data_IF_977483945304
#
_entry.id   IF_977483945304
#
_cell.length_a   1.000
_cell.length_b   1.000
_cell.length_c   1.000
_cell.angle_alpha   90.00
_cell.angle_beta   90.00
_cell.angle_gamma   90.00
#
_symmetry.space_group_name_H-M   'P 1'
#
loop_
_entity.id
_entity.type
_entity.pdbx_description
1 polymer ?
#
# COMPACT_ATOMS: atom_id res chain seq x y z
N UNK A 1 -5.89 4.22 -19.57
CA UNK A 1 -7.31 2.89 -18.80
C UNK A 1 -7.60 2.59 -20.66
N UNK A 2 -8.51 3.44 -21.09
CA UNK A 2 -8.96 3.29 -22.39
C UNK A 2 -7.79 2.22 -23.21
N UNK A 3 -7.84 1.04 -24.07
CA UNK A 3 -7.12 0.42 -24.73
C UNK A 3 -6.48 1.02 -25.67
N UNK A 4 -6.83 1.75 -26.68
CA UNK A 4 -6.57 2.47 -27.57
C UNK A 4 -5.06 3.90 -27.43
N UNK A 5 -5.60 4.10 -26.42
CA UNK A 5 -4.39 5.16 -25.77
C UNK A 5 -3.26 4.42 -25.30
N UNK A 6 -3.44 3.42 -24.86
CA UNK A 6 -1.99 2.62 -24.37
C UNK A 6 -1.27 2.68 -25.51
N UNK A 7 -1.37 2.24 -26.63
CA UNK A 7 -0.90 1.95 -27.99
C UNK A 7 -0.52 3.32 -28.27
N UNK A 8 -1.16 4.12 -28.60
CA UNK A 8 -0.97 5.52 -29.11
C UNK A 8 0.11 6.30 -27.75
N UNK A 9 -0.06 6.24 -26.71
CA UNK A 9 0.78 7.15 -25.64
C UNK A 9 2.12 6.01 -25.86
N UNK A 10 2.26 4.83 -26.12
CA UNK A 10 3.91 4.27 -26.14
C UNK A 10 4.27 4.88 -27.72
N UNK A 11 3.38 3.99 -28.84
CA UNK A 11 3.98 4.68 -30.03
C UNK A 11 3.99 5.87 -30.37
N UNK A 12 3.92 7.09 -30.28
CA UNK A 12 3.82 8.00 -30.31
C UNK A 12 4.38 8.83 -29.05
N UNK A 13 4.04 8.94 -27.90
CA UNK A 13 4.39 9.28 -26.70
C UNK A 13 6.09 9.28 -26.02
N UNK A 14 5.55 7.82 -25.12
CA UNK A 14 6.79 7.78 -23.95
C UNK A 14 7.96 6.33 -24.88
N UNK A 15 7.40 5.92 -26.08
CA UNK A 15 8.61 5.16 -26.32
C UNK A 15 9.36 4.16 -25.91
N UNK A 16 9.22 3.62 -24.89
CA UNK A 16 10.09 2.69 -24.07
C UNK A 16 11.45 1.34 -24.09
N UNK A 17 12.05 1.59 -24.10
CA UNK A 17 13.01 1.02 -24.41
C UNK A 17 13.23 -0.01 -23.61
N UNK A 18 12.49 -0.52 -22.53
CA UNK A 18 12.09 -1.71 -21.35
C UNK A 18 10.58 -1.60 -21.01
N UNK A 19 9.95 -2.27 -21.13
CA UNK A 19 8.80 -2.25 -21.14
C UNK A 19 8.27 -3.77 -19.84
N UNK A 20 7.83 -3.00 -18.30
CA UNK A 20 6.86 -3.54 -17.69
C UNK A 20 5.70 -3.38 -17.00
N UNK A 21 5.24 -4.72 -17.24
CA UNK A 21 4.09 -5.54 -16.81
C UNK A 21 3.63 -5.87 -15.32
N UNK A 22 3.18 -4.91 -14.35
CA UNK A 22 3.52 -5.63 -12.81
C UNK A 22 2.51 -7.13 -12.67
N UNK A 23 1.41 -6.77 -12.91
CA UNK A 23 0.33 -7.41 -12.59
C UNK A 23 -1.20 -7.26 -13.88
N UNK A 24 -2.00 -8.40 -14.19
CA UNK A 24 -3.39 -8.08 -15.00
C UNK A 24 -4.68 -8.34 -14.47
N UNK A 25 -4.48 -7.45 -13.54
CA UNK A 25 -5.78 -7.80 -12.75
C UNK A 25 -6.96 -7.52 -12.88
N UNK A 26 -8.01 -7.91 -12.87
CA UNK A 26 -9.89 -7.37 -12.95
C UNK A 26 -9.89 -6.07 -12.38
N UNK A 27 -9.72 -4.83 -13.84
CA UNK A 27 -9.62 -3.61 -12.79
C UNK A 27 -10.37 -2.67 -14.33
N UNK A 28 -11.48 -1.80 -14.09
CA UNK A 28 -12.26 -0.73 -14.67
C UNK A 28 -12.53 -1.68 -15.92
N UNK A 29 -13.46 -2.99 -16.19
CA UNK A 29 -13.63 -3.88 -17.13
C UNK A 29 -14.71 -3.42 -18.23
N UNK A 30 -15.55 -2.30 -17.37
CA UNK A 30 -15.92 -1.50 -18.34
C UNK A 30 -15.68 -0.56 -19.02
N UNK A 31 -13.89 -0.25 -19.27
CA UNK A 31 -13.39 0.58 -19.72
C UNK A 31 -12.57 -0.62 -21.20
N UNK A 32 -11.82 -1.74 -20.34
CA UNK A 32 -10.45 -2.26 -21.13
C UNK A 32 -11.33 -3.76 -21.64
N UNK A 33 -12.33 -4.14 -21.35
CA UNK A 33 -13.23 -5.15 -21.88
C UNK A 33 -14.04 -6.10 -20.92
N UNK A 34 -14.83 -6.95 -20.91
CA UNK A 34 -15.85 -7.75 -19.70
C UNK A 34 -14.30 -9.06 -19.11
N UNK A 35 -13.33 -9.39 -19.23
CA UNK A 35 -12.75 -10.16 -19.09
C UNK A 35 -11.44 -9.86 -18.78
N UNK A 36 -10.48 -11.09 -18.41
CA UNK A 36 -9.28 -10.78 -17.53
C UNK A 36 -8.37 -10.85 -18.91
N UNK A 37 -8.93 -11.33 -19.80
CA UNK A 37 -8.12 -11.70 -21.14
C UNK A 37 -7.93 -10.72 -21.93
N UNK A 38 -9.27 -9.74 -21.69
CA UNK A 38 -9.02 -8.02 -22.36
C UNK A 38 -8.63 -7.45 -21.66
N UNK A 39 -8.33 -7.10 -19.99
CA UNK A 39 -7.49 -6.40 -19.55
C UNK A 39 -5.97 -6.56 -19.97
N UNK A 40 -5.68 -8.20 -20.17
CA UNK A 40 -4.20 -8.17 -20.30
C UNK A 40 -4.08 -7.68 -21.73
N UNK A 41 -4.39 -7.79 -22.80
CA UNK A 41 -4.94 -7.47 -23.93
C UNK A 41 -4.27 -5.79 -24.11
N UNK A 42 -5.98 -4.95 -23.01
CA UNK A 42 -5.68 -3.52 -23.07
C UNK A 42 -3.92 -3.16 -22.89
N UNK A 43 -3.48 -4.05 -21.42
CA UNK A 43 -2.08 -4.09 -21.13
C UNK A 43 -0.66 -3.93 -22.06
N UNK A 44 -0.95 -5.15 -22.69
CA UNK A 44 -0.72 -5.55 -23.57
C UNK A 44 0.29 -3.92 -25.33
N UNK A 45 -0.98 -3.17 -25.21
CA UNK A 45 -0.89 -2.06 -26.14
C UNK A 45 -0.14 -0.87 -25.71
N UNK A 46 0.85 -1.22 -24.27
CA UNK A 46 1.73 -0.37 -23.67
C UNK A 46 3.21 -1.08 -23.92
N UNK A 47 3.24 -2.85 -24.82
CA UNK A 47 4.61 -3.34 -25.36
C UNK A 47 5.06 -2.41 -26.30
N UNK A 48 6.45 -1.93 -26.62
CA UNK A 48 7.21 -1.23 -27.47
C UNK A 48 7.55 -2.30 -28.84
N UNK A 49 7.80 -1.45 -29.68
CA UNK A 49 8.35 -2.32 -30.88
C UNK A 49 9.48 -2.87 -30.98
N UNK A 50 10.21 -4.37 -31.01
CA UNK A 50 11.20 -4.60 -30.38
C UNK A 50 12.35 -4.71 -29.15
N UNK A 51 11.08 -4.38 -28.24
CA UNK A 51 12.59 -4.64 -27.00
C UNK A 51 11.98 -5.73 -26.32
N UNK A 52 12.20 -5.70 -24.55
CA UNK A 52 12.08 -6.63 -24.17
C UNK A 52 10.85 -6.11 -23.31
N UNK A 53 9.59 -7.10 -22.79
CA UNK A 53 8.82 -6.81 -21.77
C UNK A 53 8.99 -7.62 -20.81
N UNK A 54 9.29 -7.23 -19.41
CA UNK A 54 9.24 -7.82 -17.86
C UNK A 54 7.99 -7.93 -17.45
N UNK A 55 7.38 -9.13 -16.99
CA UNK A 55 6.15 -9.05 -16.17
C UNK A 55 6.03 -10.32 -14.84
N UNK A 56 5.07 -10.02 -14.27
CA UNK A 56 5.13 -11.20 -12.72
C UNK A 56 3.73 -11.58 -12.95
N UNK A 57 3.29 -11.54 -14.29
CA UNK A 57 2.24 -11.96 -14.44
C UNK A 57 2.01 -13.99 -15.30
N UNK A 58 1.40 -14.32 -14.17
CA UNK A 58 1.55 -15.75 -14.42
C UNK A 58 0.58 -16.22 -15.19
N UNK A 59 -0.42 -15.73 -15.20
CA UNK A 59 -1.84 -16.44 -15.72
C UNK A 59 -2.38 -16.13 -16.78
N UNK A 60 -1.63 -15.33 -17.70
CA UNK A 60 -1.22 -15.19 -18.80
C UNK A 60 -0.42 -14.41 -19.74
N UNK A 61 0.69 -14.96 -18.67
CA UNK A 61 1.97 -14.71 -19.56
C UNK A 61 2.32 -15.17 -21.13
N UNK A 62 1.26 -16.47 -21.11
CA UNK A 62 0.98 -16.43 -22.87
C UNK A 62 0.67 -15.62 -23.96
N UNK A 63 -0.40 -14.93 -23.67
CA UNK A 63 -1.22 -13.65 -24.44
C UNK A 63 0.32 -12.47 -24.27
N UNK A 64 0.78 -12.10 -22.92
CA UNK A 64 1.94 -11.16 -23.17
C UNK A 64 3.18 -11.69 -24.09
N UNK A 65 3.39 -12.96 -23.72
CA UNK A 65 4.38 -13.74 -24.96
C UNK A 65 4.19 -12.85 -26.42
N UNK A 66 3.07 -14.19 -26.71
CA UNK A 66 2.69 -14.06 -28.28
C UNK A 66 2.76 -12.54 -28.77
N UNK A 67 1.94 -11.34 -27.65
CA UNK A 67 2.14 -10.23 -28.32
C UNK A 67 3.66 -9.30 -28.26
N UNK A 68 3.90 -9.99 -27.10
CA UNK A 68 5.85 -9.25 -27.54
C UNK A 68 6.05 -9.85 -28.65
N UNK A 69 6.16 -11.03 -29.31
CA UNK A 69 6.89 -11.36 -30.37
C UNK A 69 6.26 -11.07 -31.83
N UNK A 70 4.69 -10.75 -31.75
CA UNK A 70 4.20 -10.66 -32.66
C UNK A 70 4.49 -8.81 -33.27
N UNK A 71 5.60 -8.17 -32.12
CA UNK A 71 6.11 -6.40 -32.76
C UNK A 71 7.89 -6.84 -32.23
N UNK A 72 7.97 -8.35 -32.39
CA UNK A 72 9.86 -8.62 -32.72
C UNK A 72 9.93 -7.89 -31.64
N UNK A 73 9.36 -8.27 -30.33
CA UNK A 73 10.11 -8.28 -29.06
C UNK A 73 10.53 -9.80 -28.58
N UNK A 74 9.76 -9.71 -27.34
CA UNK A 74 10.20 -11.13 -26.42
C UNK A 74 9.30 -10.39 -25.18
N UNK A 75 9.34 -11.40 -24.43
CA UNK A 75 8.57 -11.13 -22.89
C UNK A 75 9.43 -11.92 -21.84
N UNK A 76 9.38 -11.54 -20.38
CA UNK A 76 10.36 -11.90 -19.53
C UNK A 76 9.24 -11.76 -18.36
N UNK A 77 9.38 -13.50 -17.87
CA UNK A 77 8.13 -13.96 -16.20
C UNK A 77 9.14 -13.56 -15.40
N UNK A 78 8.94 -12.67 -14.64
CA UNK A 78 9.82 -12.56 -13.49
C UNK A 78 9.47 -13.54 -12.32
N UNK A 79 10.09 -14.58 -11.38
CA UNK A 79 9.77 -15.21 -10.94
C UNK A 79 9.78 -15.16 -9.19
N UNK A 80 8.74 -14.77 -8.49
CA UNK A 80 8.64 -14.54 -7.25
C UNK A 80 9.46 -15.08 -6.09
N UNK A 81 9.17 -16.70 -6.42
CA UNK A 81 9.77 -17.94 -5.86
C UNK A 81 11.11 -18.22 -5.83
N UNK A 82 11.98 -16.83 -6.61
CA UNK A 82 13.35 -16.91 -6.85
C UNK A 82 14.13 -15.57 -5.37
N UNK A 83 13.28 -15.26 -4.54
CA UNK A 83 13.27 -14.31 -3.75
C UNK A 83 13.85 -15.09 -2.27
N UNK A 84 14.93 -14.44 -2.14
CA UNK A 84 14.76 -15.05 -0.58
C UNK A 84 14.10 -14.20 0.64
N UNK A 85 14.26 -14.72 1.91
CA UNK A 85 12.92 -14.29 2.58
C UNK A 85 13.82 -12.75 3.21
N UNK A 86 15.62 -13.13 3.19
CA UNK A 86 16.71 -12.33 3.37
C UNK A 86 16.61 -10.90 2.37
N UNK A 87 16.48 -10.78 1.33
CA UNK A 87 15.99 -9.70 0.26
C UNK A 87 14.54 -8.93 0.94
N UNK A 88 13.80 -10.07 1.18
CA UNK A 88 12.39 -8.73 1.87
C UNK A 88 12.85 -8.50 3.22
N UNK A 89 13.54 -9.03 4.05
CA UNK A 89 13.99 -8.48 4.71
C UNK A 89 14.59 -6.75 5.66
N UNK A 90 15.10 -6.78 4.52
CA UNK A 90 16.14 -5.05 4.04
C UNK A 90 14.80 -4.29 3.67
N UNK A 91 13.68 -4.33 3.49
CA UNK A 91 12.44 -3.51 3.17
C UNK A 91 12.39 -2.62 4.51
N UNK A 92 11.72 -1.19 4.59
CA UNK A 92 11.35 -0.72 5.44
C UNK A 92 9.86 -0.65 5.54
N UNK A 93 9.27 -1.23 5.02
CA UNK A 93 7.57 -1.05 4.58
C UNK A 93 7.10 -2.89 3.96
N UNK A 94 6.34 -3.16 3.93
CA UNK A 94 5.37 -4.35 3.29
C UNK A 94 5.49 -4.09 1.55
N UNK A 95 6.61 -4.76 1.03
CA UNK A 95 6.70 -5.37 -0.39
C UNK A 95 6.20 -6.64 -0.97
N UNK A 96 6.10 -6.28 -2.03
CA UNK A 96 5.90 -7.82 -2.70
C UNK A 96 6.44 -8.59 -3.53
N UNK A 97 7.17 -10.17 -3.60
CA UNK A 97 8.12 -10.65 -4.10
C UNK A 97 8.25 -10.25 -5.23
N UNK A 98 6.77 -10.79 -6.17
CA UNK A 98 6.66 -10.21 -7.76
C UNK A 98 7.01 -9.00 -7.76
N UNK A 99 7.23 -7.58 -6.95
CA UNK A 99 7.74 -6.11 -7.12
C UNK A 99 9.15 -6.47 -7.26
N UNK A 100 9.53 -6.98 -6.54
CA UNK A 100 10.95 -7.00 -6.13
C UNK A 100 12.06 -8.11 -7.24
N UNK A 101 11.03 -9.48 -7.92
CA UNK A 101 11.40 -10.23 -8.77
C UNK A 101 12.20 -9.42 -10.01
N UNK A 102 10.78 -8.91 -10.51
CA UNK A 102 10.58 -7.52 -11.86
C UNK A 102 11.24 -7.08 -11.69
N UNK A 103 11.89 -5.70 -10.47
CA UNK A 103 12.91 -5.00 -10.65
C UNK A 103 14.32 -5.53 -10.45
N UNK A 104 14.58 -6.76 -9.54
CA UNK A 104 15.75 -7.65 -10.11
C UNK A 104 16.08 -8.18 -11.79
N UNK A 105 15.05 -8.40 -12.06
CA UNK A 105 14.58 -8.88 -13.30
C UNK A 105 15.31 -7.52 -14.42
N UNK A 106 14.80 -6.56 -14.60
CA UNK A 106 15.31 -5.60 -15.19
C UNK A 106 16.63 -5.25 -14.92
N UNK A 107 16.90 -5.17 -13.63
CA UNK A 107 17.76 -4.43 -13.19
C UNK A 107 19.54 -5.42 -13.60
N UNK A 108 19.34 -6.71 -13.64
CA UNK A 108 19.80 -8.00 -14.41
C UNK A 108 20.03 -7.88 -16.11
N UNK A 109 19.16 -7.24 -16.37
CA UNK A 109 18.96 -6.83 -18.20
C UNK A 109 19.97 -5.81 -18.27
N UNK A 110 19.75 -5.26 -17.45
CA UNK A 110 20.92 -3.68 -17.54
C UNK A 110 22.02 -3.82 -17.24
N UNK A 111 22.29 -5.24 -16.63
CA UNK A 111 24.09 -5.65 -16.05
C UNK A 111 23.73 -4.81 -15.04
N UNK A 112 23.12 -4.54 -14.10
CA UNK A 112 23.38 -4.31 -12.84
C UNK A 112 23.31 -5.07 -11.81
N UNK A 113 24.66 -5.56 -11.31
CA UNK A 113 25.02 -6.67 -10.45
C UNK A 113 23.48 -6.95 -9.37
N UNK A 114 22.91 -7.94 -9.17
CA UNK A 114 22.10 -8.70 -8.47
C UNK A 114 22.11 -7.72 -6.66
N UNK A 115 23.15 -7.55 -6.24
CA UNK A 115 23.70 -7.40 -5.06
C UNK A 115 23.32 -6.05 -4.69
N UNK A 116 23.65 -4.89 -5.80
CA UNK A 116 23.36 -3.97 -5.95
C UNK A 116 22.29 -2.99 -6.24
N UNK A 117 21.77 -3.68 -7.01
CA UNK A 117 20.16 -3.81 -7.16
C UNK A 117 19.45 -3.85 -6.05
N UNK A 118 19.36 -5.35 -5.25
CA UNK A 118 18.53 -5.29 -3.92
C UNK A 118 18.83 -4.45 -2.94
N UNK A 119 20.40 -3.98 -3.03
CA UNK A 119 20.37 -2.61 -1.53
C UNK A 119 19.94 -1.19 -2.22
N UNK A 120 20.07 -1.55 -3.49
CA UNK A 120 19.16 -0.01 -3.89
C UNK A 120 17.79 0.32 -3.67
N UNK A 121 17.04 -0.55 -4.14
CA UNK A 121 15.63 -1.18 -3.59
C UNK A 121 15.25 -1.15 -1.85
N UNK A 122 16.68 -1.52 -0.83
CA UNK A 122 16.19 -1.12 0.06
C UNK A 122 16.59 0.36 0.92
N UNK A 123 17.16 1.12 0.04
CA UNK A 123 17.35 2.36 -0.21
C UNK A 123 16.14 2.93 -0.47
N UNK A 124 15.57 2.99 -0.93
CA UNK A 124 14.66 3.41 -2.16
C UNK A 124 13.89 4.13 -1.08
N UNK A 125 13.42 5.56 -1.30
CA UNK A 125 12.17 5.56 -0.62
C UNK A 125 10.79 5.16 -1.19
N UNK A 126 9.72 4.74 0.06
CA UNK A 126 8.54 4.22 -0.56
C UNK A 126 7.76 5.21 -1.26
N UNK A 127 7.22 4.46 -1.93
CA UNK A 127 5.77 5.50 -2.82
C UNK A 127 5.31 6.17 -1.81
N UNK A 128 4.37 7.23 -1.58
CA UNK A 128 3.81 7.86 -0.66
C UNK A 128 2.30 7.05 -0.65
N UNK A 129 1.68 5.97 -0.99
CA UNK A 129 1.46 4.88 -0.83
C UNK A 129 1.65 3.66 -0.53
N UNK A 130 2.26 3.35 0.14
CA UNK A 130 3.20 2.07 0.23
C UNK A 130 2.74 1.85 2.15
N UNK A 131 2.31 0.92 2.50
CA UNK A 131 2.38 0.29 3.79
C UNK A 131 3.15 0.84 4.81
N UNK A 132 3.49 1.77 5.62
CA UNK A 132 4.66 1.78 6.64
C UNK A 132 4.23 1.08 7.57
N UNK A 133 5.28 0.62 8.55
CA UNK A 133 5.03 0.35 9.96
C UNK A 133 6.16 1.26 10.57
N UNK A 134 5.37 1.72 12.26
CA UNK A 134 6.09 2.44 12.77
C UNK A 134 5.46 1.79 14.32
N UNK A 135 7.05 1.57 14.63
CA UNK A 135 7.03 1.47 16.24
C UNK A 135 7.32 2.09 17.15
N UNK A 136 6.18 2.50 18.29
CA UNK A 136 6.66 3.75 19.16
C UNK A 136 6.50 3.40 20.53
N UNK A 137 8.14 3.51 20.96
CA UNK A 137 7.69 2.98 22.68
C UNK A 137 7.85 4.65 23.37
N UNK A 138 6.70 4.66 24.47
CA UNK A 138 6.63 6.10 24.75
C UNK A 138 5.93 5.54 26.49
N UNK A 139 6.77 6.20 27.31
CA UNK A 139 6.33 5.96 29.29
C UNK A 139 6.64 4.57 29.32
N UNK A 140 6.76 3.54 28.22
CA UNK A 140 6.92 2.12 28.74
C UNK A 140 5.79 1.25 28.75
N UNK A 141 5.16 2.14 26.99
CA UNK A 141 4.14 1.20 26.43
C UNK A 141 4.68 1.62 24.85
N UNK A 142 4.09 0.25 24.44
CA UNK A 142 4.73 -0.04 23.06
C UNK A 142 3.13 -0.11 21.69
N UNK A 143 3.51 0.42 20.95
CA UNK A 143 2.85 0.70 19.72
C UNK A 143 3.02 0.76 18.52
N UNK A 144 2.17 -0.13 17.36
CA UNK A 144 2.43 -0.39 16.09
C UNK A 144 1.46 0.34 15.15
N UNK A 145 1.83 1.32 14.95
CA UNK A 145 0.78 1.95 13.71
C UNK A 145 1.32 1.58 12.34
N UNK A 146 0.59 1.04 11.13
CA UNK A 146 0.22 0.93 10.27
C UNK A 146 -0.42 1.68 9.91
N UNK A 147 0.41 2.07 8.30
CA UNK A 147 0.40 3.37 7.93
C UNK A 147 -1.39 2.80 6.70
N UNK A 148 -2.02 2.89 6.48
CA UNK A 148 -3.01 2.07 5.91
C UNK A 148 -3.76 3.31 5.30
N UNK A 149 -3.22 4.41 5.18
CA UNK A 149 -3.97 5.54 4.51
C UNK A 149 -3.78 6.24 3.21
N UNK A 150 -2.54 4.79 2.86
CA UNK A 150 -2.02 4.67 1.29
C UNK A 150 -3.19 3.87 0.91
N UNK A 151 -4.44 2.88 0.99
CA UNK A 151 -5.01 2.24 1.07
C UNK A 151 -6.54 3.23 0.28
N UNK A 152 -6.64 3.12 -1.36
CA UNK A 152 -7.22 4.26 -1.92
C UNK A 152 -8.50 3.99 -2.35
N UNK A 153 -8.62 2.99 -1.91
CA UNK A 153 -10.09 1.76 -1.64
C UNK A 153 -10.51 1.05 -1.11
N UNK A 154 -11.50 0.90 -0.46
CA UNK A 154 -12.30 0.26 0.46
C UNK A 154 -11.90 -1.14 0.55
N UNK A 155 -11.71 -1.96 -0.36
CA UNK A 155 -11.47 -3.18 -1.09
C UNK A 155 -10.27 -3.84 -1.07
N UNK A 156 -9.39 -2.77 -1.53
CA UNK A 156 -7.43 -2.59 -0.50
C UNK A 156 -7.38 -2.49 1.07
N UNK A 157 -8.19 -2.11 1.26
CA UNK A 157 -8.22 -2.02 2.74
C UNK A 157 -8.75 -2.89 3.34
N UNK A 158 -10.04 -3.67 3.19
CA UNK A 158 -10.54 -4.50 3.95
C UNK A 158 -9.42 -5.83 3.17
N UNK A 159 -8.73 -6.23 2.17
CA UNK A 159 -7.84 -6.98 1.28
C UNK A 159 -6.61 -6.96 2.82
N UNK A 160 -5.77 -5.61 3.03
CA UNK A 160 -5.00 -5.48 3.69
C UNK A 160 -5.21 -6.21 5.13
N UNK A 161 -6.69 -5.72 5.85
CA UNK A 161 -7.26 -5.82 7.02
C UNK A 161 -7.47 -7.17 7.51
N UNK A 162 -7.76 -8.58 6.14
CA UNK A 162 -7.67 -9.29 6.38
C UNK A 162 -5.87 -10.61 6.30
N UNK A 163 -5.12 -9.61 5.58
CA UNK A 163 -4.31 -10.19 5.50
C UNK A 163 -3.05 -10.28 6.64
N UNK A 164 -3.10 -9.00 7.03
CA UNK A 164 -2.23 -8.97 8.78
C UNK A 164 -3.25 -9.32 9.95
N UNK A 165 -4.51 -10.21 9.64
CA UNK A 165 -5.24 -10.77 10.62
C UNK A 165 -5.49 -9.86 11.30
N UNK A 166 -6.00 -8.67 11.36
CA UNK A 166 -6.47 -7.35 12.20
C UNK A 166 -8.03 -7.89 12.54
N UNK A 167 -7.49 -7.90 14.25
CA UNK A 167 -8.81 -8.38 15.41
C UNK A 167 -8.85 -7.80 16.22
N UNK A 168 -9.76 -7.13 17.28
CA UNK A 168 -9.72 -6.77 18.56
C UNK A 168 -9.10 -7.37 19.80
N UNK A 169 -8.11 -7.41 20.57
CA UNK A 169 -7.94 -7.75 21.56
C UNK A 169 -7.80 -6.70 22.71
N UNK A 170 -8.29 -7.43 24.40
CA UNK A 170 -8.34 -6.62 25.10
C UNK A 170 -6.96 -6.09 25.76
N UNK A 171 -5.82 -7.59 25.96
CA UNK A 171 -4.58 -6.99 26.00
C UNK A 171 -3.68 -6.04 24.85
N UNK A 172 -4.04 -6.33 23.74
CA UNK A 172 -3.61 -5.48 22.56
C UNK A 172 -4.37 -4.71 22.09
N UNK A 173 -4.88 -3.83 22.50
CA UNK A 173 -6.10 -3.39 21.98
C UNK A 173 -5.51 -2.35 20.40
N UNK A 174 -6.63 -2.67 19.01
CA UNK A 174 -6.36 -2.63 17.67
C UNK A 174 -7.64 -0.75 18.34
N UNK A 175 -6.47 0.11 17.76
CA UNK A 175 -7.09 1.33 17.78
C UNK A 175 -7.24 1.85 15.95
N UNK A 176 -8.44 2.16 15.54
CA UNK A 176 -8.47 2.61 14.39
C UNK A 176 -8.51 4.26 14.19
N UNK A 177 -7.56 4.82 13.18
CA UNK A 177 -7.42 6.19 13.01
C UNK A 177 -8.04 6.69 11.29
N UNK A 178 -9.55 6.99 12.08
CA UNK A 178 -9.95 7.35 10.63
C UNK A 178 -10.44 8.38 10.27
N UNK A 179 -9.24 9.14 9.77
CA UNK A 179 -9.02 10.51 8.70
C UNK A 179 -9.97 10.65 7.78
N UNK A 180 -10.83 11.50 8.22
CA UNK A 180 -12.04 12.06 7.07
C UNK A 180 -11.52 13.11 6.32
N UNK A 181 -11.93 13.41 5.21
CA UNK A 181 -11.74 14.87 4.10
C UNK A 181 -12.99 15.17 4.29
N UNK A 182 -13.55 16.41 3.76
CA UNK A 182 -14.68 16.77 3.29
C UNK A 182 -15.19 16.70 1.20
N UNK A 183 -14.38 16.17 1.71
CA UNK A 183 -14.76 14.90 0.47
C UNK A 183 -16.16 14.44 -0.05
N UNK A 184 -17.06 15.10 -0.84
CA UNK A 184 -18.28 14.36 -1.23
C UNK A 184 -19.04 13.90 0.33
N UNK A 185 -20.00 13.83 0.59
CA UNK A 185 -20.82 12.84 1.40
C UNK A 185 -20.85 11.63 1.15
N UNK A 186 -20.98 11.36 0.25
CA UNK A 186 -20.82 9.43 -0.69
C UNK A 186 -19.71 8.85 0.06
N UNK A 187 -18.63 9.39 0.05
CA UNK A 187 -16.92 8.74 0.72
C UNK A 187 -16.90 9.09 2.11
N UNK A 188 -17.71 9.75 2.60
CA UNK A 188 -17.78 9.72 4.42
C UNK A 188 -18.68 8.59 4.55
N UNK A 189 -19.98 7.95 3.57
CA UNK A 189 -21.13 7.14 4.03
C UNK A 189 -20.42 5.68 4.02
N UNK A 190 -19.77 5.74 2.99
CA UNK A 190 -18.46 5.09 2.54
C UNK A 190 -17.48 3.85 3.46
N UNK A 191 -16.83 5.48 3.85
CA UNK A 191 -15.85 4.53 4.96
C UNK A 191 -16.46 4.45 6.62
N UNK A 192 -17.47 5.20 6.78
CA UNK A 192 -18.42 4.73 7.86
C UNK A 192 -18.94 3.10 8.05
N UNK A 193 -19.52 2.67 6.66
CA UNK A 193 -20.35 1.48 6.01
C UNK A 193 -18.74 0.31 6.63
N UNK A 194 -17.54 0.52 5.92
CA UNK A 194 -16.46 0.14 5.87
C UNK A 194 -16.16 -0.35 7.50
N UNK A 195 -15.78 0.94 8.48
CA UNK A 195 -15.57 1.04 9.68
C UNK A 195 -16.58 0.17 10.56
N UNK A 196 -17.80 0.11 10.24
CA UNK A 196 -18.85 -0.55 11.12
C UNK A 196 -18.97 -1.72 11.01
N UNK A 197 -19.04 -2.46 9.25
CA UNK A 197 -19.20 -4.21 8.97
C UNK A 197 -17.81 -4.75 8.55
N UNK A 198 -16.75 -4.28 8.78
CA UNK A 198 -15.49 -4.70 7.87
C UNK A 198 -14.56 -4.73 8.68
N UNK A 199 -13.80 -3.47 9.40
CA UNK A 199 -12.65 -2.83 10.29
C UNK A 199 -12.84 -3.18 11.30
N UNK A 200 -13.34 -4.36 12.33
CA UNK A 200 -13.66 -4.45 13.47
C UNK A 200 -12.89 -4.24 14.34
N UNK A 201 -12.48 -3.03 15.37
CA UNK A 201 -11.55 -2.65 16.66
C UNK A 201 -11.72 -2.55 17.90
N UNK A 202 -11.37 -2.32 18.70
CA UNK A 202 -11.36 -1.81 20.34
C UNK A 202 -12.14 -0.50 19.94
N UNK A 203 -11.23 0.42 19.08
CA UNK A 203 -11.60 1.75 19.74
C UNK A 203 -11.69 2.76 18.32
N UNK A 204 -12.59 3.27 17.96
CA UNK A 204 -12.34 4.26 16.45
C UNK A 204 -12.07 5.75 17.06
N UNK A 205 -10.92 6.00 16.29
CA UNK A 205 -10.93 8.04 16.42
C UNK A 205 -10.92 8.02 15.29
N UNK A 206 -11.71 9.28 15.65
CA UNK A 206 -12.42 10.27 14.40
C UNK A 206 -11.53 11.19 13.90
N UNK A 207 -10.63 11.66 12.90
CA UNK A 207 -9.85 12.53 12.80
C UNK A 207 -9.91 13.49 11.27
N UNK A 208 -9.32 14.69 11.18
CA UNK A 208 -9.45 15.24 10.11
C UNK A 208 -10.76 16.61 10.44
N UNK A 209 -11.40 16.25 9.19
CA UNK A 209 -12.63 17.44 9.12
C UNK A 209 -13.75 16.88 8.58
N UNK A 210 -15.22 17.08 8.55
CA UNK A 210 -16.00 16.86 8.74
C UNK A 210 -16.18 15.31 9.96
N UNK A 211 -15.62 15.36 10.85
CA UNK A 211 -15.55 13.85 12.09
C UNK A 211 -16.93 14.03 12.21
N UNK A 212 -17.91 14.66 12.56
CA UNK A 212 -19.20 15.27 12.97
C UNK A 212 -20.26 14.27 12.27
N UNK A 213 -20.14 14.66 10.27
CA UNK A 213 -20.86 13.48 9.48
C UNK A 213 -20.45 12.22 9.96
N UNK A 214 -18.82 11.74 9.57
CA UNK A 214 -18.45 10.73 10.19
C UNK A 214 -18.92 9.74 10.88
N UNK A 215 -19.19 10.52 12.47
CA UNK A 215 -19.94 9.85 13.65
C UNK A 215 -21.29 10.02 13.16
N UNK A 216 -22.62 10.86 12.65
CA UNK A 216 -23.52 10.32 12.52
C UNK A 216 -23.64 9.28 11.36
N UNK A 217 -23.16 8.77 10.52
CA UNK A 217 -22.88 7.73 9.65
C UNK A 217 -22.55 6.41 9.92
N UNK A 218 -21.66 6.51 11.22
CA UNK A 218 -21.27 5.52 11.96
C UNK A 218 -22.23 5.16 12.61
N UNK A 219 -23.27 5.77 13.34
CA UNK A 219 -24.28 5.83 14.17
C UNK A 219 -25.58 4.99 13.15
N UNK A 220 -25.61 5.66 12.19
CA UNK A 220 -26.87 5.15 11.41
C UNK A 220 -26.13 3.40 10.54
N UNK A 221 -24.99 3.12 10.81
CA UNK A 221 -24.30 2.24 10.24
C UNK A 221 -24.63 1.53 11.64
N UNK A 222 -25.22 1.21 12.78
CA UNK A 222 -25.31 0.84 14.18
C UNK A 222 -24.11 0.09 14.45
N UNK A 223 -22.94 1.26 14.44
CA UNK A 223 -21.97 1.30 15.36
C UNK A 223 -22.22 1.83 17.06
N UNK A 224 -21.79 1.11 17.86
CA UNK A 224 -21.02 1.51 18.70
C UNK A 224 -20.60 2.91 19.19
N UNK A 225 -21.49 3.64 19.53
CA UNK A 225 -20.68 4.88 19.83
C UNK A 225 -19.68 5.09 21.18
N UNK A 226 -20.02 4.53 22.11
CA UNK A 226 -18.54 4.27 23.19
C UNK A 226 -17.41 3.86 22.64
N UNK A 227 -17.57 3.08 21.20
CA UNK A 227 -16.05 2.95 21.10
C UNK A 227 -15.43 3.99 20.10
N UNK A 228 -16.58 5.09 19.64
CA UNK A 228 -15.81 6.30 18.75
C UNK A 228 -15.86 7.73 19.51
N UNK A 229 -14.66 8.12 19.21
CA UNK A 229 -13.83 9.16 20.20
C UNK A 229 -13.65 10.26 18.88
N UNK A 230 -14.69 11.33 18.75
CA UNK A 230 -14.67 12.02 17.50
C UNK A 230 -13.41 13.47 18.34
N UNK A 231 -12.38 13.22 17.55
CA UNK A 231 -11.50 14.19 17.73
C UNK A 231 -10.90 15.11 16.46
N UNK A 232 -12.22 15.71 15.56
CA UNK A 232 -12.07 16.44 14.86
C UNK A 232 -11.47 17.95 15.10
N UNK A 233 -10.34 17.86 14.52
CA UNK A 233 -9.70 19.61 15.03
C UNK A 233 -8.89 19.48 15.74
N UNK A 234 -8.75 18.24 16.62
CA UNK A 234 -7.51 18.13 17.36
C UNK A 234 -5.83 18.29 17.06
N UNK A 235 -5.18 18.33 17.43
CA UNK A 235 -3.88 18.40 16.85
C UNK A 235 -3.46 17.22 17.08
N UNK A 236 -2.34 16.56 16.81
CA UNK A 236 -1.32 15.18 16.58
C UNK A 236 -1.02 15.08 17.44
N UNK A 237 -0.79 15.97 18.55
CA UNK A 237 -0.16 15.53 20.13
C UNK A 237 -1.10 15.26 21.38
N UNK A 238 -1.89 15.79 21.19
CA UNK A 238 -3.44 15.18 21.52
C UNK A 238 -4.30 13.94 20.59
N UNK A 239 -4.21 13.63 19.58
CA UNK A 239 -4.63 12.38 18.92
C UNK A 239 -3.52 11.43 19.54
N UNK A 240 -2.39 11.46 19.33
CA UNK A 240 -1.06 10.68 19.78
C UNK A 240 -1.25 10.57 21.24
N UNK A 241 -1.75 11.27 22.00
CA UNK A 241 -1.98 11.33 23.55
C UNK A 241 -3.59 10.42 24.03
N UNK A 242 -4.35 10.45 23.02
CA UNK A 242 -5.42 9.79 23.45
C UNK A 242 -4.82 8.31 22.66
N UNK A 243 -4.34 8.26 21.85
CA UNK A 243 -3.76 6.37 21.20
C UNK A 243 -3.13 6.38 22.59
N UNK A 244 -2.27 6.55 23.17
CA UNK A 244 -1.58 6.51 24.41
C UNK A 244 -1.81 6.33 25.44
N UNK A 245 -3.03 6.80 25.91
CA UNK A 245 -4.32 6.22 27.00
C UNK A 245 -5.27 5.35 26.74
N UNK A 246 -5.57 5.15 25.65
CA UNK A 246 -5.97 3.65 25.23
C UNK A 246 -5.21 2.33 25.00
N UNK A 247 -3.52 2.52 25.51
CA UNK A 247 -2.94 1.84 24.91
C UNK A 247 -2.60 1.23 26.46
N UNK A 248 -2.95 0.44 27.16
CA UNK A 248 -2.25 -0.62 28.35
C UNK A 248 -0.64 -0.56 28.51
N UNK A 249 -0.38 -1.56 27.64
CA UNK A 249 1.26 -1.50 27.79
C UNK A 249 1.73 -2.06 26.21
N UNK A 250 0.75 -2.74 25.54
CA UNK A 250 0.37 -3.09 23.86
C UNK A 250 -0.48 -2.27 23.28
N UNK A 251 -0.06 -1.70 21.71
CA UNK A 251 -1.50 -1.39 21.45
C UNK A 251 -0.90 -1.75 19.27
N UNK A 252 -1.71 -1.65 19.12
CA UNK A 252 -2.14 -1.88 17.16
C UNK A 252 -2.82 -0.65 17.33
N UNK A 253 -2.41 0.26 15.80
CA UNK A 253 -3.08 1.70 15.61
C UNK A 253 -2.82 1.48 13.94
N UNK A 254 -4.05 1.15 13.43
CA UNK A 254 -4.54 1.38 12.09
C UNK A 254 -4.69 2.65 11.43
N UNK A 255 -4.36 3.60 10.51
CA UNK A 255 -4.75 4.68 9.99
C UNK A 255 -5.19 4.27 8.61
N UNK A 256 -6.51 4.88 8.53
CA UNK A 256 -7.83 4.42 7.69
C UNK A 256 -8.07 5.84 6.88
N UNK A 257 -8.51 5.94 5.34
CA UNK A 257 -9.14 7.26 4.83
C UNK A 257 -7.99 7.89 4.38
N UNK A 258 -8.69 9.33 4.37
CA UNK A 258 -7.05 10.37 3.72
C UNK A 258 -5.94 10.16 3.98
N UNK A 259 -5.06 10.20 3.35
CA UNK A 259 -3.45 10.73 4.07
C UNK A 259 -3.64 11.93 4.20
N UNK A 260 -3.60 12.72 3.53
CA UNK A 260 -3.66 14.07 3.34
C UNK A 260 -4.20 14.96 4.60
N UNK A 261 -3.83 16.03 4.84
CA UNK A 261 -4.54 16.99 6.04
C UNK A 261 -3.41 15.96 7.35
N UNK A 262 -4.45 15.55 8.41
CA UNK A 262 -4.20 14.90 9.77
C UNK A 262 -3.69 13.43 9.19
N UNK A 263 -3.57 12.91 8.47
CA UNK A 263 -3.19 11.73 7.81
C UNK A 263 -1.74 11.88 7.79
N UNK A 264 -1.25 12.94 7.12
CA UNK A 264 0.18 12.98 7.34
C UNK A 264 1.36 13.88 8.46
N UNK A 265 0.24 14.78 9.09
CA UNK A 265 0.61 14.98 9.85
C UNK A 265 0.99 13.55 11.35
N UNK A 266 -0.04 13.31 11.51
CA UNK A 266 0.14 11.82 12.17
C UNK A 266 1.08 10.62 11.92
N UNK A 267 1.48 10.75 10.67
CA UNK A 267 2.33 10.09 10.64
C UNK A 267 3.73 9.98 10.32
N UNK A 268 3.74 11.77 9.98
CA UNK A 268 4.89 12.20 10.57
C UNK A 268 5.73 12.44 12.08
N UNK A 269 4.63 12.44 12.99
CA UNK A 269 4.51 12.54 14.18
C UNK A 269 4.86 10.94 14.57
N UNK A 270 4.55 9.67 14.72
CA UNK A 270 4.81 8.82 14.49
C UNK A 270 5.89 8.05 13.93
N UNK A 271 6.66 8.91 12.76
CA UNK A 271 7.95 8.35 11.93
C UNK A 271 8.89 9.16 13.04
N UNK A 272 8.56 10.25 13.64
CA UNK A 272 9.61 11.16 14.11
C UNK A 272 10.19 10.46 15.62
N UNK A 273 9.34 9.59 15.98
CA UNK A 273 9.27 8.66 17.38
C UNK A 273 9.43 7.56 16.87
N UNK A 274 9.91 6.81 15.91
CA UNK A 274 9.78 5.23 15.93
C UNK A 274 10.97 5.09 16.19
N UNK A 275 11.17 4.32 17.29
CA UNK A 275 12.54 3.40 17.75
C UNK A 275 12.97 3.09 16.33
N UNK A 276 14.24 3.42 15.95
CA UNK A 276 15.29 3.05 14.95
C UNK A 276 15.44 1.93 15.38
N UNK A 277 15.33 0.58 13.75
CA UNK A 277 15.90 -0.68 14.18
C UNK A 277 17.32 -0.40 14.80
N UNK A 278 17.42 -1.13 15.49
CA UNK A 278 19.87 -1.03 15.88
C UNK A 278 20.27 -0.74 14.17
N UNK A 279 21.30 0.38 14.33
CA UNK A 279 21.78 0.57 12.89
C UNK A 279 22.69 -0.71 12.91
N UNK A 280 22.74 -1.04 11.72
CA UNK A 280 23.70 -2.57 10.88
C UNK A 280 24.92 -1.86 11.03
N UNK A 281 25.52 -2.34 12.33
CA UNK A 281 26.50 -1.70 12.50
C UNK A 281 27.78 -2.16 11.24
N UNK A 282 28.06 -0.61 10.64
CA UNK A 282 28.99 -0.71 9.07
C UNK A 282 30.67 -1.21 9.92
N UNK A 283 30.61 -0.85 11.27
CA UNK A 283 32.18 -1.66 12.00
C UNK A 283 32.58 -2.85 11.30
N UNK A 284 31.72 -3.38 11.05
CA UNK A 284 32.18 -5.37 10.87
C UNK A 284 32.91 -5.26 9.26
N UNK A 285 33.29 -3.74 8.60
CA UNK A 285 34.33 -3.61 7.94
C UNK A 285 35.34 -3.44 7.90
N UNK A 286 36.04 -4.59 8.05
CA UNK A 286 37.63 -4.25 9.20
C UNK A 286 38.47 -5.90 8.25
N UNK A 287 38.89 -5.80 7.82
CA UNK A 287 39.54 -6.55 7.07
C UNK A 287 39.14 -7.68 6.05
#
# INVERSE_FOLDING_TARGET
>A
LQPDYQEISERKIIRSTIDVITNARPDHLEVMGPTDEDVVLALCGTISSGNVCFTAERKRFDIIQKYAEKLGGRAVLAEAESIAEQDMAGFRYIEHEENVALALAVAGHLGIPRETAIRGMWKAAPDIGALTVHRVEFFGKETTLYNAFAANDPESTELLWRKLGFAPDEERPLIVLANNRADRAGRTAQLAKMLAEKLIANYYLLVGTNTKLLAEELARAGMDETLVDDLGGADVAEIFGRCMELTPRHSVIVGVGNIGGAGRDILAYFEARTARPPAHDDSADGV
#
